data_IF_940613633463
#
_entry.id   IF_940613633463
#
_cell.length_a   1.000
_cell.length_b   1.000
_cell.length_c   1.000
_cell.angle_alpha   90.00
_cell.angle_beta   90.00
_cell.angle_gamma   90.00
#
_symmetry.space_group_name_H-M   'P 1'
#
loop_
_entity.id
_entity.type
_entity.pdbx_description
1 polymer ?
#
# COMPACT_ATOMS: atom_id res chain seq x y z
N UNK A 1 9.33 -1.35 6.80
CA UNK A 1 8.34 -0.93 6.90
C UNK A 1 8.13 -0.11 5.90
N UNK A 2 7.31 -0.54 4.82
CA UNK A 2 7.23 -0.56 3.25
C UNK A 2 6.61 1.37 3.43
N UNK A 3 7.65 1.38 1.74
CA UNK A 3 7.30 3.07 1.54
C UNK A 3 6.24 3.14 0.24
N UNK A 4 5.37 4.24 1.20
CA UNK A 4 4.27 4.83 -0.17
C UNK A 4 4.27 3.85 -1.33
N UNK A 5 5.75 3.93 -2.36
CA UNK A 5 5.90 3.86 -3.59
C UNK A 5 5.39 1.90 -3.96
N UNK A 6 5.91 1.16 -2.62
CA UNK A 6 5.48 -0.27 -2.66
C UNK A 6 4.38 -0.61 -2.30
N UNK A 7 3.56 0.44 -1.15
CA UNK A 7 2.35 -0.14 -0.84
C UNK A 7 1.48 0.17 -2.28
N UNK A 8 1.71 1.53 -2.81
CA UNK A 8 1.18 1.26 -4.15
C UNK A 8 1.11 0.63 -5.15
N UNK A 9 2.29 -0.15 -5.03
CA UNK A 9 2.13 -1.65 -6.02
C UNK A 9 1.31 -2.72 -5.54
N UNK A 10 1.61 -2.97 -4.46
CA UNK A 10 0.56 -4.00 -3.55
C UNK A 10 -0.90 -3.30 -3.90
N UNK A 11 -1.10 -2.30 -3.73
CA UNK A 11 -2.63 -1.95 -3.84
C UNK A 11 -3.03 -1.98 -5.37
N UNK A 12 -2.18 -1.95 -6.62
CA UNK A 12 -2.60 -2.12 -7.91
C UNK A 12 -2.81 -3.59 -7.90
N UNK A 13 -1.47 -4.22 -7.22
CA UNK A 13 -1.82 -5.89 -7.55
C UNK A 13 -3.28 -6.64 -6.98
N UNK A 14 -3.69 -6.03 -5.48
CA UNK A 14 -4.87 -6.02 -5.25
C UNK A 14 -6.05 -5.70 -6.02
N UNK A 15 -6.32 -5.20 -6.60
CA UNK A 15 -7.32 -4.36 -8.08
C UNK A 15 -7.09 -4.94 -9.07
N UNK A 16 -5.98 -6.07 -9.19
CA UNK A 16 -5.64 -6.85 -10.54
C UNK A 16 -5.50 -5.52 -12.02
N UNK A 17 -4.42 -4.61 -11.11
CA UNK A 17 -4.22 -3.48 -12.08
C UNK A 17 -3.01 -3.77 -13.12
N UNK A 18 -2.66 -3.84 -13.89
CA UNK A 18 -1.31 -3.81 -14.87
C UNK A 18 -0.98 -2.43 -14.04
N UNK A 19 0.45 -2.69 -13.70
CA UNK A 19 1.53 -1.62 -13.49
C UNK A 19 2.71 -1.68 -14.77
N UNK A 20 3.12 -0.68 -15.04
CA UNK A 20 4.34 -0.33 -15.75
C UNK A 20 5.94 -1.26 -15.42
N UNK A 21 6.51 -1.70 -16.17
CA UNK A 21 7.79 -2.36 -16.17
C UNK A 21 9.03 -1.64 -15.13
N UNK A 22 8.84 -0.31 -15.19
CA UNK A 22 9.41 0.33 -14.44
C UNK A 22 9.55 -0.28 -12.74
N UNK A 23 8.43 -0.70 -12.76
CA UNK A 23 8.26 -1.40 -11.34
C UNK A 23 8.56 -2.50 -11.02
N UNK A 24 9.37 -3.23 -11.98
CA UNK A 24 9.66 -4.75 -11.65
C UNK A 24 10.82 -5.05 -11.04
N UNK A 25 11.74 -3.89 -10.46
CA UNK A 25 12.63 -3.88 -9.90
C UNK A 25 12.76 -3.98 -7.89
N UNK A 26 11.54 -2.91 -8.07
CA UNK A 26 10.26 -3.19 -6.54
C UNK A 26 9.46 -4.60 -6.37
N UNK A 27 8.70 -5.04 -7.51
CA UNK A 27 8.57 -6.15 -7.75
C UNK A 27 9.06 -7.29 -7.07
N UNK A 28 10.33 -7.15 -7.61
CA UNK A 28 11.29 -8.68 -7.18
C UNK A 28 11.93 -8.25 -5.75
N UNK A 29 12.11 -7.21 -5.17
CA UNK A 29 12.08 -6.84 -3.61
C UNK A 29 10.89 -7.25 -3.16
N UNK A 30 9.92 -6.92 -3.18
CA UNK A 30 8.30 -7.60 -2.53
C UNK A 30 8.15 -8.80 -2.51
N UNK A 31 8.70 -9.57 -3.89
CA UNK A 31 8.69 -11.06 -3.67
C UNK A 31 9.82 -11.48 -3.03
N UNK A 32 11.16 -11.01 -2.89
CA UNK A 32 12.07 -11.46 -2.16
C UNK A 32 11.84 -11.50 -0.25
N UNK A 33 11.27 -9.92 -0.26
CA UNK A 33 10.38 -9.77 1.21
C UNK A 33 8.93 -10.57 1.49
N UNK A 34 8.68 -11.63 0.58
CA UNK A 34 7.04 -12.12 0.98
C UNK A 34 5.94 -11.65 0.76
N UNK A 35 6.03 -10.11 0.62
CA UNK A 35 4.85 -9.26 0.56
C UNK A 35 4.21 -9.89 -0.93
N UNK A 36 4.82 -10.41 -2.15
CA UNK A 36 4.10 -10.93 -3.00
C UNK A 36 4.53 -12.53 -3.66
N UNK A 37 3.98 -12.84 -4.31
CA UNK A 37 4.05 -14.09 -4.82
C UNK A 37 3.87 -14.10 -6.49
N UNK A 38 4.68 -14.96 -7.06
CA UNK A 38 4.58 -14.80 -8.76
C UNK A 38 3.76 -15.61 -8.86
N UNK A 39 2.06 -16.56 -9.32
CA UNK A 39 1.63 -17.29 -9.62
C UNK A 39 1.36 -17.23 -11.16
N UNK A 40 2.46 -18.09 -12.28
CA UNK A 40 2.48 -18.05 -13.38
C UNK A 40 3.46 -16.57 -13.75
N UNK A 41 2.03 -16.24 -14.87
CA UNK A 41 2.39 -14.68 -15.10
C UNK A 41 1.71 -13.50 -14.33
N UNK A 42 1.03 -14.10 -13.47
CA UNK A 42 0.62 -13.00 -12.34
C UNK A 42 1.29 -13.20 -11.13
N UNK A 43 1.04 -11.19 -10.45
CA UNK A 43 1.78 -11.59 -9.24
C UNK A 43 0.48 -11.55 -8.09
N UNK A 44 0.65 -12.11 -7.15
CA UNK A 44 -0.83 -11.94 -5.83
C UNK A 44 -0.35 -11.62 -4.41
N UNK A 45 -0.94 -11.02 -3.90
CA UNK A 45 -0.77 -10.21 -2.64
C UNK A 45 -0.41 -11.89 -1.48
N UNK A 46 0.63 -11.79 -0.71
CA UNK A 46 0.39 -13.04 0.60
C UNK A 46 -0.27 -12.04 1.41
N UNK A 47 -0.61 -12.81 2.56
CA UNK A 47 -1.24 -12.49 3.77
C UNK A 47 -0.80 -11.45 4.40
N UNK A 48 1.06 -11.51 4.28
CA UNK A 48 1.81 -10.12 4.73
C UNK A 48 1.57 -9.03 3.95
N UNK A 49 1.40 -8.88 2.69
CA UNK A 49 1.45 -8.22 1.80
C UNK A 49 -0.12 -7.62 1.92
N UNK A 50 -1.23 -8.49 2.26
CA UNK A 50 -2.73 -8.10 2.46
C UNK A 50 -2.43 -7.09 3.69
N UNK A 51 -2.03 -7.81 4.78
CA UNK A 51 -1.80 -7.00 6.29
C UNK A 51 -0.79 -5.52 6.23
N UNK A 52 0.51 -5.31 5.25
CA UNK A 52 0.86 -4.12 4.75
C UNK A 52 -0.08 -3.07 4.45
N UNK A 53 -0.79 -3.53 3.43
CA UNK A 53 -2.12 -2.78 3.03
C UNK A 53 -3.24 -2.47 4.07
N UNK A 54 -3.28 -3.02 4.94
CA UNK A 54 -4.36 -2.82 6.03
C UNK A 54 -3.77 -1.52 6.49
N UNK A 55 -2.80 -2.00 7.58
CA UNK A 55 -2.04 -1.28 8.54
C UNK A 55 -1.74 -0.11 8.05
N UNK A 56 -1.13 0.23 6.81
CA UNK A 56 -1.16 1.53 6.37
C UNK A 56 -2.22 2.39 6.05
N UNK A 57 -3.35 1.74 5.79
CA UNK A 57 -4.92 2.14 5.34
C UNK A 57 -5.19 2.53 6.95
N UNK A 58 -5.31 1.91 7.69
CA UNK A 58 -5.02 2.27 9.53
C UNK A 58 -4.13 3.85 9.63
N UNK A 59 -3.42 3.70 9.44
CA UNK A 59 -2.26 4.28 9.87
C UNK A 59 -2.89 5.68 9.53
N UNK A 60 -3.19 5.48 8.62
CA UNK A 60 -3.82 6.95 7.48
C UNK A 60 -4.65 7.65 8.09
N UNK A 61 -6.24 6.34 8.04
CA UNK A 61 -7.28 6.82 9.05
C UNK A 61 -6.82 7.87 10.27
N UNK A 62 -5.92 6.97 11.21
CA UNK A 62 -5.44 7.82 12.27
C UNK A 62 -5.02 9.31 11.87
N UNK A 63 -4.18 9.48 10.90
CA UNK A 63 -3.81 10.47 10.39
C UNK A 63 -4.76 11.77 9.98
N UNK A 64 -5.43 11.13 9.16
CA UNK A 64 -7.12 11.96 8.60
C UNK A 64 -8.26 12.26 10.05
N UNK A 65 -8.18 11.48 11.27
CA UNK A 65 -8.94 11.62 12.19
C UNK A 65 -7.87 12.66 13.07
N UNK A 66 -6.90 12.88 13.40
CA UNK A 66 -6.06 13.91 13.71
C UNK A 66 -6.71 15.25 13.56
N UNK A 67 -6.40 15.15 12.17
CA UNK A 67 -6.40 16.33 11.35
C UNK A 67 -8.17 17.04 11.27
N UNK A 68 -8.53 16.36 10.90
CA UNK A 68 -10.70 16.48 11.21
C UNK A 68 -10.63 17.44 12.85
N UNK A 69 -10.15 17.09 13.86
CA UNK A 69 -10.08 17.65 15.20
C UNK A 69 -9.95 19.49 15.55
N UNK A 70 -9.33 19.71 14.21
CA UNK A 70 -9.09 21.31 15.12
C UNK A 70 -10.50 22.09 14.49
N UNK A 71 -10.99 22.59 15.61
CA UNK A 71 -12.19 23.84 15.66
C UNK A 71 -11.42 24.70 14.95
N UNK A 72 -12.01 24.95 13.70
CA UNK A 72 -12.12 26.19 13.43
C UNK A 72 -12.60 27.29 14.33
N UNK A 73 -12.02 28.11 15.17
CA UNK A 73 -12.85 28.86 15.70
C UNK A 73 -12.42 30.57 14.95
N UNK A 74 -13.47 30.34 14.54
CA UNK A 74 -13.80 31.51 13.63
C UNK A 74 -14.13 32.42 14.31
N UNK A 75 -13.88 33.39 14.81
CA UNK A 75 -14.41 34.84 15.79
C UNK A 75 -14.98 35.56 14.56
N UNK A 76 -16.10 35.86 14.30
CA UNK A 76 -16.66 37.24 14.17
C UNK A 76 -18.27 37.07 14.65
#
# INVERSE_FOLDING_TARGET
MLRDEELSILRDISQSVAFADDRHGKIGQLIADGYVMKDGDLFELTAKGVTAIEEHAAALAENEAEQASAPSYRLV
#
